data_IF_901759929110
#
_entry.id   IF_901759929110
#
_cell.length_a   1.000
_cell.length_b   1.000
_cell.length_c   1.000
_cell.angle_alpha   90.00
_cell.angle_beta   90.00
_cell.angle_gamma   90.00
#
_symmetry.space_group_name_H-M   'P 1'
#
loop_
_entity.id
_entity.type
_entity.pdbx_description
1 polymer ?
#
# COMPACT_ATOMS: atom_id res chain seq x y z
N UNK A 1 -28.16 28.25 0.54
CA UNK A 1 -28.42 27.45 1.24
C UNK A 1 -26.70 27.13 2.24
N UNK A 2 -27.37 26.86 3.44
CA UNK A 2 -25.71 26.17 4.00
C UNK A 2 -25.71 24.70 3.32
N UNK A 3 -24.46 24.81 3.14
CA UNK A 3 -23.76 23.09 3.07
C UNK A 3 -24.06 22.26 3.83
N UNK A 4 -24.49 21.05 3.72
CA UNK A 4 -25.28 20.18 4.11
C UNK A 4 -23.64 19.70 5.17
N UNK A 5 -24.10 19.51 6.25
CA UNK A 5 -22.85 18.57 7.37
C UNK A 5 -23.14 17.58 6.75
N UNK A 6 -21.61 16.71 7.12
CA UNK A 6 -21.33 15.16 6.67
C UNK A 6 -21.55 14.64 8.02
N UNK A 7 -21.73 13.10 8.07
CA UNK A 7 -22.01 12.51 9.05
C UNK A 7 -21.38 12.59 10.48
N UNK A 8 -19.87 12.77 9.94
CA UNK A 8 -19.19 12.56 11.51
C UNK A 8 -19.37 14.03 11.74
N UNK A 9 -19.85 15.02 11.15
CA UNK A 9 -19.85 16.44 11.77
C UNK A 9 -21.11 16.34 13.05
N UNK A 10 -21.97 15.77 12.15
CA UNK A 10 -22.77 15.75 13.42
C UNK A 10 -23.55 14.69 14.06
N UNK A 11 -22.59 13.69 14.29
CA UNK A 11 -21.99 13.22 15.34
C UNK A 11 -21.27 13.70 16.12
N UNK A 12 -20.04 14.31 16.02
CA UNK A 12 -19.50 15.29 16.58
C UNK A 12 -20.61 16.27 17.39
N UNK A 13 -21.15 17.02 16.74
CA UNK A 13 -22.49 17.97 17.15
C UNK A 13 -23.46 17.67 18.43
N UNK A 14 -24.07 16.40 18.16
CA UNK A 14 -24.59 15.70 18.75
C UNK A 14 -23.70 15.31 20.07
N UNK A 15 -22.82 14.40 20.43
CA UNK A 15 -22.34 14.37 21.39
C UNK A 15 -21.49 15.84 22.32
N UNK A 16 -21.50 16.74 21.55
CA UNK A 16 -21.34 18.44 21.96
C UNK A 16 -22.82 18.39 22.84
N UNK A 17 -24.11 18.16 22.39
CA UNK A 17 -25.11 18.70 23.12
C UNK A 17 -25.33 18.01 24.07
N UNK A 18 -25.18 16.68 24.39
CA UNK A 18 -24.82 15.76 24.76
C UNK A 18 -24.32 16.24 26.67
N UNK A 19 -23.10 16.58 26.17
CA UNK A 19 -22.36 16.81 27.26
C UNK A 19 -22.74 18.10 27.64
N UNK A 20 -23.34 19.29 26.87
CA UNK A 20 -24.00 20.37 27.69
C UNK A 20 -24.94 20.26 28.36
N UNK A 21 -25.71 19.62 27.81
CA UNK A 21 -27.32 18.63 28.38
C UNK A 21 -26.66 18.65 30.24
N UNK A 22 -25.77 17.68 29.94
CA UNK A 22 -25.28 16.98 31.06
C UNK A 22 -24.58 18.17 31.93
N UNK A 23 -24.46 19.15 31.88
CA UNK A 23 -23.47 20.58 32.55
C UNK A 23 -24.97 21.11 33.05
N UNK A 24 -25.73 21.26 32.25
CA UNK A 24 -26.98 22.49 32.47
C UNK A 24 -28.10 21.64 33.80
N UNK A 25 -27.56 20.15 33.45
CA UNK A 25 -28.34 19.01 35.03
C UNK A 25 -27.98 19.03 35.68
N UNK A 26 -26.31 18.97 35.98
CA UNK A 26 -25.20 19.28 37.09
C UNK A 26 -25.72 20.71 37.58
N UNK A 27 -25.99 21.74 37.02
CA UNK A 27 -25.87 22.82 37.64
C UNK A 27 -24.65 23.59 37.59
N UNK A 28 -23.54 22.97 36.69
CA UNK A 28 -21.83 23.92 36.42
C UNK A 28 -21.46 23.00 35.24
N UNK A 29 -20.28 23.26 34.99
CA UNK A 29 -18.83 22.36 33.97
C UNK A 29 -18.67 21.11 34.99
N UNK A 30 -18.73 20.10 34.09
CA UNK A 30 -18.39 18.78 34.70
C UNK A 30 -16.62 18.73 35.34
N UNK A 31 -15.98 19.86 33.84
CA UNK A 31 -14.55 19.79 34.13
C UNK A 31 -14.45 21.56 35.08
N UNK A 32 -13.09 21.97 35.24
CA UNK A 32 -12.69 23.17 35.51
C UNK A 32 -12.74 23.91 33.67
N UNK A 33 -12.88 25.20 34.04
CA UNK A 33 -13.37 26.08 32.97
C UNK A 33 -11.77 26.35 32.33
N UNK A 34 -10.86 26.23 33.44
CA UNK A 34 -9.00 26.10 33.00
C UNK A 34 -8.69 25.20 32.23
N UNK A 35 -9.54 23.65 32.28
CA UNK A 35 -8.98 22.56 31.63
C UNK A 35 -9.94 22.88 29.92
N UNK A 36 -9.52 23.87 29.35
CA UNK A 36 -10.11 24.16 28.29
C UNK A 36 -9.78 22.54 26.83
N UNK A 37 -8.52 21.95 27.01
CA UNK A 37 -8.54 20.83 26.11
C UNK A 37 -9.31 19.77 26.50
N UNK A 38 -8.97 19.22 28.07
CA UNK A 38 -9.42 18.07 28.43
C UNK A 38 -11.30 18.17 27.94
N UNK A 39 -12.04 19.48 28.54
CA UNK A 39 -13.21 19.64 28.05
C UNK A 39 -14.13 19.30 26.55
N UNK A 40 -12.76 20.22 25.90
CA UNK A 40 -13.17 19.73 24.65
C UNK A 40 -13.41 18.13 24.26
N UNK A 41 -12.13 17.49 24.08
CA UNK A 41 -12.03 16.09 24.23
C UNK A 41 -12.79 15.14 24.54
N UNK A 42 -13.32 16.11 25.84
CA UNK A 42 -14.84 15.00 26.50
C UNK A 42 -15.80 15.29 25.82
N UNK A 43 -16.27 16.40 25.63
CA UNK A 43 -17.39 16.78 24.88
C UNK A 43 -17.60 16.05 23.40
N UNK A 44 -16.55 16.29 22.77
CA UNK A 44 -16.49 15.93 21.07
C UNK A 44 -15.86 14.27 21.34
N UNK A 45 -16.06 13.31 22.51
CA UNK A 45 -15.96 12.30 22.74
C UNK A 45 -14.16 11.55 21.58
N UNK A 46 -13.07 12.87 21.81
CA UNK A 46 -11.79 12.73 20.48
C UNK A 46 -10.69 12.65 21.71
N UNK A 47 -9.63 12.35 21.19
CA UNK A 47 -8.30 12.05 21.99
C UNK A 47 -7.58 13.42 22.17
N UNK A 48 -7.17 13.70 23.79
CA UNK A 48 -6.66 14.82 23.75
C UNK A 48 -5.28 15.43 22.93
N UNK A 49 -4.72 13.89 22.35
CA UNK A 49 -3.71 14.57 21.53
C UNK A 49 -3.97 15.30 20.01
N UNK A 50 -5.33 14.80 20.08
CA UNK A 50 -5.86 15.29 18.38
C UNK A 50 -6.29 16.69 18.70
N UNK A 51 -7.11 16.83 20.39
CA UNK A 51 -7.33 18.42 20.55
C UNK A 51 -6.23 19.18 20.58
N UNK A 52 -5.00 18.40 21.14
CA UNK A 52 -3.75 19.32 21.35
C UNK A 52 -3.16 19.59 20.23
N UNK A 53 -3.22 19.11 18.88
CA UNK A 53 -2.68 19.49 17.63
C UNK A 53 -3.55 19.93 17.14
N UNK A 54 -4.68 20.09 16.64
CA UNK A 54 -5.32 21.44 16.48
C UNK A 54 -5.32 22.77 17.17
N UNK A 55 -5.16 22.40 18.73
CA UNK A 55 -5.18 23.54 19.45
C UNK A 55 -3.76 23.98 18.57
N UNK A 56 -2.48 24.01 18.39
CA UNK A 56 -1.64 24.63 18.28
C UNK A 56 -2.03 24.75 17.05
N UNK A 57 -2.13 23.89 16.25
CA UNK A 57 -2.36 24.41 14.81
C UNK A 57 -3.04 26.06 14.83
N UNK A 58 -4.40 25.80 15.32
CA UNK A 58 -4.81 27.40 15.26
C UNK A 58 -4.27 28.32 16.05
N UNK A 59 -3.35 28.05 16.84
CA UNK A 59 -2.83 28.90 17.59
C UNK A 59 -1.15 29.49 16.96
N UNK A 60 -1.25 28.50 15.70
CA UNK A 60 -0.39 29.12 14.78
C UNK A 60 -1.05 29.42 13.79
N UNK A 61 -1.79 29.72 13.20
CA UNK A 61 -3.05 30.28 12.53
C UNK A 61 -2.73 29.10 11.07
N UNK A 62 -2.32 27.57 11.57
CA UNK A 62 -2.13 26.95 9.80
C UNK A 62 -3.55 26.83 9.99
N UNK A 63 -3.42 26.47 8.67
CA UNK A 63 -4.82 25.33 8.00
C UNK A 63 -4.76 24.32 8.26
N UNK A 64 -6.35 23.95 8.88
CA UNK A 64 -6.35 22.52 9.21
C UNK A 64 -6.61 21.74 7.72
N UNK A 65 -5.51 20.98 7.28
CA UNK A 65 -5.88 20.25 6.36
C UNK A 65 -6.01 18.72 7.04
N UNK A 66 -6.95 17.97 5.89
CA UNK A 66 -7.32 16.57 5.95
C UNK A 66 -5.95 15.84 5.67
N UNK A 67 -5.28 15.21 6.46
CA UNK A 67 -4.79 13.79 6.16
C UNK A 67 -4.42 13.35 4.69
N UNK A 68 -3.38 14.35 3.88
CA UNK A 68 -3.22 13.48 2.54
C UNK A 68 -3.34 11.94 2.10
N UNK A 69 -4.15 11.93 1.46
CA UNK A 69 -4.38 10.14 0.59
C UNK A 69 -2.56 9.89 0.80
N UNK A 70 -2.48 8.83 0.90
CA UNK A 70 -0.89 8.18 0.59
C UNK A 70 -1.29 7.53 -0.91
N UNK A 71 -0.19 8.33 -1.90
CA UNK A 71 -0.15 7.88 -3.11
C UNK A 71 0.77 6.45 -2.86
N UNK A 72 0.57 5.75 -3.82
CA UNK A 72 1.80 3.99 -3.83
C UNK A 72 2.91 4.63 -4.47
N UNK A 73 3.94 4.59 -3.77
CA UNK A 73 5.30 4.71 -4.52
C UNK A 73 5.41 4.31 -5.67
N UNK A 74 6.03 4.22 -6.44
CA UNK A 74 6.34 4.04 -7.94
C UNK A 74 7.67 3.08 -7.78
N UNK A 75 7.53 1.86 -8.40
CA UNK A 75 8.13 0.84 -8.14
C UNK A 75 9.84 1.12 -9.37
N UNK A 76 11.02 1.52 -8.56
CA UNK A 76 12.07 2.29 -9.50
C UNK A 76 12.54 0.93 -10.70
N UNK A 77 12.73 -0.25 -10.30
CA UNK A 77 13.61 -1.48 -10.57
C UNK A 77 12.48 -2.43 -11.04
N UNK A 78 11.47 -2.46 -10.44
CA UNK A 78 10.55 -3.78 -10.80
C UNK A 78 9.19 -3.45 -11.80
N UNK A 79 9.47 -1.99 -12.57
CA UNK A 79 8.50 -1.36 -13.61
C UNK A 79 8.32 -2.43 -14.55
N UNK A 80 6.74 -2.92 -14.55
CA UNK A 80 7.10 -3.70 -15.77
C UNK A 80 7.36 -2.59 -17.29
N UNK A 81 7.24 -1.14 -17.34
CA UNK A 81 6.58 -0.46 -18.51
C UNK A 81 7.76 -0.41 -19.18
N UNK A 82 9.49 -0.35 -18.11
CA UNK A 82 10.52 0.08 -18.51
C UNK A 82 11.29 -1.18 -18.97
N UNK A 83 11.13 -2.60 -18.46
CA UNK A 83 10.99 -4.28 -18.22
C UNK A 83 11.02 -4.96 -19.63
N UNK A 84 12.04 -5.32 -19.90
CA UNK A 84 11.70 -6.37 -21.37
C UNK A 84 11.58 -7.52 -20.87
N UNK A 85 10.25 -7.88 -20.23
CA UNK A 85 9.75 -9.18 -19.56
C UNK A 85 10.16 -10.41 -20.71
N UNK A 86 9.76 -9.91 -22.08
CA UNK A 86 9.87 -11.11 -22.77
C UNK A 86 11.92 -11.80 -22.55
N UNK A 87 13.11 -10.32 -23.20
CA UNK A 87 14.27 -10.88 -22.59
C UNK A 87 14.42 -11.91 -21.50
N UNK A 88 13.96 -11.50 -20.51
CA UNK A 88 13.93 -12.38 -19.43
C UNK A 88 13.37 -13.33 -19.14
N UNK A 89 11.89 -14.10 -19.77
CA UNK A 89 11.54 -15.46 -20.14
C UNK A 89 12.33 -15.53 -20.76
N UNK A 90 12.86 -15.76 -21.95
CA UNK A 90 13.80 -16.15 -22.60
C UNK A 90 15.20 -16.73 -22.00
N UNK A 91 15.64 -16.11 -21.21
CA UNK A 91 16.55 -15.95 -20.26
C UNK A 91 16.53 -17.35 -19.57
N UNK A 92 15.19 -17.13 -18.89
CA UNK A 92 14.87 -18.40 -17.90
C UNK A 92 14.95 -19.52 -19.06
N UNK A 93 14.41 -19.96 -20.06
CA UNK A 93 14.20 -20.66 -20.89
C UNK A 93 15.27 -21.28 -21.55
N UNK A 94 16.20 -20.56 -22.10
CA UNK A 94 17.74 -21.19 -22.14
C UNK A 94 18.16 -21.89 -21.60
N UNK A 95 18.03 -21.32 -19.86
CA UNK A 95 18.54 -22.16 -18.46
C UNK A 95 18.46 -23.18 -18.41
N UNK A 96 16.94 -23.47 -19.12
CA UNK A 96 16.24 -24.74 -18.82
C UNK A 96 16.67 -25.73 -20.07
N UNK A 97 16.66 -25.83 -21.56
CA UNK A 97 17.18 -26.02 -22.72
C UNK A 97 18.45 -25.90 -22.45
N UNK A 98 19.54 -25.24 -21.83
CA UNK A 98 21.01 -25.83 -21.41
C UNK A 98 20.80 -27.03 -20.04
N UNK A 99 19.98 -27.19 -19.66
CA UNK A 99 19.83 -28.10 -18.84
C UNK A 99 20.49 -27.92 -16.99
N UNK A 100 20.25 -26.31 -17.08
CA UNK A 100 21.37 -25.33 -15.94
C UNK A 100 20.46 -25.30 -15.09
N UNK A 101 20.48 -25.45 -13.60
CA UNK A 101 19.87 -25.45 -12.08
C UNK A 101 19.84 -24.05 -12.25
N UNK A 102 18.26 -23.56 -12.09
CA UNK A 102 18.11 -22.18 -12.11
C UNK A 102 17.75 -22.13 -10.68
N UNK A 103 18.31 -21.07 -9.71
CA UNK A 103 18.00 -20.87 -8.82
C UNK A 103 17.92 -19.31 -8.86
N UNK A 104 17.62 -18.57 -7.67
CA UNK A 104 17.42 -16.99 -7.59
C UNK A 104 18.45 -16.16 -8.42
N UNK A 105 20.19 -17.04 -7.20
CA UNK A 105 21.42 -16.23 -7.55
C UNK A 105 21.95 -16.58 -8.86
N UNK A 106 21.76 -17.61 -9.37
CA UNK A 106 21.77 -18.22 -10.98
C UNK A 106 21.41 -17.03 -11.91
N UNK A 107 20.27 -17.46 -11.86
CA UNK A 107 18.98 -16.62 -12.75
C UNK A 107 19.61 -14.62 -12.47
N UNK A 108 20.08 -14.28 -11.34
CA UNK A 108 20.40 -12.43 -10.62
C UNK A 108 21.35 -12.48 -11.31
N UNK A 109 22.58 -13.47 -11.63
CA UNK A 109 23.75 -13.07 -11.92
C UNK A 109 23.77 -12.90 -13.74
N UNK A 110 23.30 -13.74 -14.18
CA UNK A 110 23.02 -14.23 -15.65
C UNK A 110 21.89 -12.90 -16.20
N UNK A 111 21.17 -12.42 -15.71
CA UNK A 111 20.37 -10.98 -16.26
C UNK A 111 21.26 -10.03 -15.67
N UNK A 112 22.13 -10.27 -14.73
CA UNK A 112 23.01 -8.76 -14.76
C UNK A 112 23.86 -8.89 -15.46
N UNK A 113 24.67 -10.02 -15.95
CA UNK A 113 25.49 -10.21 -16.86
C UNK A 113 25.26 -9.80 -18.46
N UNK A 114 23.83 -10.02 -18.79
CA UNK A 114 23.01 -9.59 -20.11
C UNK A 114 22.34 -7.76 -19.95
N UNK A 115 22.79 -7.09 -18.66
CA UNK A 115 21.94 -5.92 -19.35
C UNK A 115 20.43 -5.78 -18.57
N UNK A 116 19.99 -7.09 -18.59
CA UNK A 116 18.53 -7.15 -18.72
C UNK A 116 17.89 -6.57 -17.36
N UNK A 117 18.56 -6.49 -16.04
CA UNK A 117 18.14 -6.78 -14.81
C UNK A 117 19.20 -5.70 -13.55
N UNK A 118 18.90 -5.02 -13.60
CA UNK A 118 19.46 -3.92 -12.41
C UNK A 118 19.33 -4.06 -10.81
N UNK A 119 18.36 -4.65 -10.72
CA UNK A 119 17.69 -5.09 -9.24
C UNK A 119 18.65 -6.05 -8.03
N UNK A 120 18.37 -5.91 -6.92
CA UNK A 120 18.84 -7.05 -5.96
C UNK A 120 17.40 -8.43 -6.06
N UNK A 121 18.18 -9.30 -5.70
CA UNK A 121 17.72 -10.65 -5.73
C UNK A 121 16.39 -10.80 -5.32
N UNK A 122 15.90 -9.97 -4.26
CA UNK A 122 14.67 -9.69 -3.65
C UNK A 122 13.68 -9.15 -4.46
N UNK A 123 13.84 -8.07 -5.35
CA UNK A 123 13.32 -7.40 -6.31
C UNK A 123 13.40 -8.64 -7.39
N UNK A 124 14.15 -9.38 -8.00
CA UNK A 124 14.24 -10.25 -9.01
C UNK A 124 12.92 -11.34 -8.63
N UNK A 125 13.01 -11.68 -7.15
CA UNK A 125 11.77 -12.63 -6.99
C UNK A 125 10.38 -12.33 -6.85
N UNK A 126 10.45 -11.09 -6.61
CA UNK A 126 9.09 -10.30 -6.59
C UNK A 126 8.69 -9.90 -8.46
N UNK A 127 9.41 -9.55 -9.19
CA UNK A 127 9.61 -9.92 -10.58
C UNK A 127 9.01 -11.12 -10.89
N UNK A 128 9.13 -11.74 -10.61
CA UNK A 128 9.26 -13.28 -11.20
C UNK A 128 8.11 -13.63 -10.94
N UNK A 129 7.16 -13.15 -9.53
CA UNK A 129 5.70 -13.60 -9.03
C UNK A 129 5.21 -12.44 -9.98
N UNK A 130 5.50 -11.61 -10.14
CA UNK A 130 4.38 -10.56 -11.36
C UNK A 130 4.07 -11.00 -12.64
N UNK A 131 5.54 -12.03 -13.06
CA UNK A 131 5.67 -12.35 -14.82
C UNK A 131 4.59 -13.77 -14.75
N UNK A 132 4.56 -14.20 -13.46
CA UNK A 132 3.73 -15.45 -13.21
C UNK A 132 4.56 -16.60 -13.28
N UNK A 133 6.03 -16.76 -12.27
CA UNK A 133 6.57 -17.72 -12.03
C UNK A 133 7.07 -17.99 -10.89
N UNK A 134 6.83 -19.19 -10.54
CA UNK A 134 6.35 -19.63 -8.80
C UNK A 134 7.28 -21.03 -8.79
N UNK A 135 8.46 -21.41 -7.44
CA UNK A 135 8.89 -22.51 -7.18
C UNK A 135 8.44 -22.93 -6.67
N UNK A 136 8.34 -24.78 -7.73
CA UNK A 136 7.05 -25.44 -7.56
C UNK A 136 8.45 -26.35 -7.14
N UNK A 137 7.84 -27.34 -6.42
CA UNK A 137 8.82 -28.68 -6.37
C UNK A 137 8.53 -30.04 -7.58
N UNK A 138 9.81 -30.04 -7.81
CA UNK A 138 10.15 -30.77 -9.20
C UNK A 138 10.85 -31.81 -9.07
N UNK A 139 10.38 -33.35 -9.10
CA UNK A 139 11.40 -34.51 -8.47
C UNK A 139 12.89 -34.39 -8.65
N UNK A 140 13.70 -34.21 -8.27
CA UNK A 140 14.22 -33.94 -7.08
C UNK A 140 14.65 -32.63 -5.87
N UNK A 141 14.45 -31.79 -6.54
CA UNK A 141 14.50 -30.06 -6.23
C UNK A 141 13.63 -29.32 -6.40
N UNK A 142 13.11 -28.17 -6.39
CA UNK A 142 12.30 -27.35 -6.70
C UNK A 142 12.50 -26.32 -7.89
N UNK A 143 11.37 -26.26 -9.17
CA UNK A 143 12.07 -25.30 -10.30
C UNK A 143 11.30 -24.52 -10.48
N UNK A 144 11.75 -23.33 -11.49
CA UNK A 144 10.65 -22.27 -11.87
C UNK A 144 9.89 -22.17 -12.16
N UNK A 145 8.21 -22.72 -12.31
CA UNK A 145 7.65 -22.80 -13.20
C UNK A 145 6.89 -21.64 -13.22
N UNK A 146 6.70 -21.56 -14.68
CA UNK A 146 5.65 -20.56 -15.00
C UNK A 146 4.46 -20.92 -14.62
N UNK A 147 3.09 -20.52 -14.50
CA UNK A 147 1.58 -20.49 -14.25
C UNK A 147 1.23 -21.22 -15.35
N UNK A 148 0.35 -22.42 -15.21
CA UNK A 148 -0.20 -22.75 -16.30
C UNK A 148 -1.50 -21.97 -16.80
N UNK A 149 -1.88 -20.92 -16.47
CA UNK A 149 -3.09 -20.25 -16.78
C UNK A 149 -2.03 -19.17 -17.76
N UNK A 150 -0.93 -19.17 -17.38
CA UNK A 150 -0.23 -17.69 -18.31
C UNK A 150 0.07 -18.37 -19.48
N UNK A 151 0.68 -19.48 -19.20
CA UNK A 151 1.43 -21.04 -20.57
C UNK A 151 0.09 -21.01 -21.88
N UNK A 152 -1.32 -21.24 -20.88
CA UNK A 152 -2.77 -21.50 -21.77
C UNK A 152 -2.84 -19.93 -22.66
N UNK A 153 -3.08 -18.88 -21.97
CA UNK A 153 -2.96 -17.63 -22.18
C UNK A 153 -2.06 -16.99 -23.89
N UNK A 154 -0.69 -17.86 -23.64
CA UNK A 154 0.61 -17.01 -24.55
C UNK A 154 -0.04 -18.54 -25.66
N UNK A 155 -0.71 -19.75 -25.42
CA UNK A 155 -0.90 -20.76 -26.81
C UNK A 155 -2.17 -20.31 -27.41
N UNK A 156 -3.14 -19.75 -26.79
CA UNK A 156 -4.33 -18.57 -27.55
C UNK A 156 -3.89 -17.74 -28.52
N UNK A 157 -3.16 -16.94 -27.64
CA UNK A 157 -2.41 -15.87 -28.74
C UNK A 157 -1.68 -15.75 -29.62
N UNK A 158 -0.86 -17.13 -29.28
CA UNK A 158 0.15 -17.70 -30.90
C UNK A 158 -0.94 -17.82 -32.11
N UNK A 159 -2.15 -18.92 -31.58
CA UNK A 159 -2.73 -19.22 -32.79
C UNK A 159 -3.85 -18.20 -33.06
N UNK A 160 -4.08 -17.32 -32.80
CA UNK A 160 -4.74 -15.97 -33.18
C UNK A 160 -3.91 -14.81 -34.21
N UNK A 161 -2.39 -15.29 -34.67
CA UNK A 161 -2.12 -14.91 -34.87
C UNK A 161 -1.41 -15.41 -36.57
N UNK A 162 -2.20 -16.90 -37.03
CA UNK A 162 -2.04 -17.66 -37.55
C UNK A 162 -3.17 -17.64 -38.68
#
# INVERSE_FOLDING_TARGET
>A
MPKPLSRASKELVASLIRYFEKEKDAGGPLLPLTAVRERVATALNLNISTVSTISKAVKNNEVLSSPKKKKPRSKTVTNRNTLDETAVRNVIYEMYEAKQNITLKTLHQKLKDRMLFSGCQSSLHTLLKELGFKWQKDNPRRGLMELPDILAMKQDLLLVQN
#
